data_IF_454155850885
#
_entry.id   IF_454155850885
#
_cell.length_a   1.000
_cell.length_b   1.000
_cell.length_c   1.000
_cell.angle_alpha   90.00
_cell.angle_beta   90.00
_cell.angle_gamma   90.00
#
_symmetry.space_group_name_H-M   'P 1'
#
loop_
_entity.id
_entity.type
_entity.pdbx_description
1 polymer ?
#
# COMPACT_ATOMS: atom_id res chain seq x y z
N UNK A 1 -35.69 -13.24 -10.13
CA UNK A 1 -35.27 -14.11 -10.44
C UNK A 1 -35.51 -15.43 -8.98
N UNK A 2 -36.11 -16.48 -9.18
CA UNK A 2 -36.49 -17.51 -7.90
C UNK A 2 -35.25 -17.99 -7.60
N UNK A 3 -35.30 -18.13 -6.42
CA UNK A 3 -34.07 -18.36 -5.11
C UNK A 3 -33.12 -20.09 -6.00
N UNK A 4 -34.05 -20.99 -6.42
CA UNK A 4 -33.56 -22.29 -7.15
C UNK A 4 -33.04 -21.77 -8.19
N UNK A 5 -33.51 -20.71 -9.12
CA UNK A 5 -32.64 -20.82 -10.13
C UNK A 5 -31.81 -19.65 -10.18
N UNK A 6 -31.27 -19.31 -9.18
CA UNK A 6 -29.98 -18.44 -8.96
C UNK A 6 -29.62 -19.35 -8.45
N UNK A 7 -28.93 -20.60 -7.78
CA UNK A 7 -28.49 -21.42 -7.25
C UNK A 7 -28.04 -22.35 -8.38
N UNK A 8 -29.17 -22.84 -9.34
CA UNK A 8 -28.96 -23.71 -10.26
C UNK A 8 -27.91 -23.20 -11.49
N UNK A 9 -28.37 -21.67 -11.50
CA UNK A 9 -27.36 -20.53 -12.38
C UNK A 9 -25.64 -20.42 -12.14
N UNK A 10 -25.63 -20.60 -10.56
CA UNK A 10 -24.22 -20.63 -10.28
C UNK A 10 -23.59 -21.75 -10.20
N UNK A 11 -24.51 -22.53 -10.46
CA UNK A 11 -23.83 -23.88 -9.92
C UNK A 11 -23.56 -24.71 -11.79
N UNK A 12 -23.93 -24.27 -12.46
CA UNK A 12 -24.08 -24.85 -13.47
C UNK A 12 -22.52 -25.12 -14.61
N UNK A 13 -21.65 -25.75 -14.92
CA UNK A 13 -20.62 -26.06 -15.40
C UNK A 13 -19.78 -25.68 -16.66
N UNK A 14 -20.84 -25.61 -17.69
CA UNK A 14 -21.18 -25.13 -19.11
C UNK A 14 -20.61 -23.81 -19.05
N UNK A 15 -19.25 -23.56 -19.40
CA UNK A 15 -18.81 -22.15 -20.11
C UNK A 15 -18.96 -21.72 -21.18
N UNK A 16 -19.82 -20.75 -21.65
CA UNK A 16 -20.40 -20.50 -22.60
C UNK A 16 -21.16 -19.18 -22.29
N UNK A 17 -20.61 -18.09 -22.18
CA UNK A 17 -21.48 -16.80 -22.83
C UNK A 17 -20.64 -15.54 -22.35
N UNK A 18 -20.76 -14.17 -22.42
CA UNK A 18 -20.31 -12.99 -21.86
C UNK A 18 -20.77 -12.74 -20.31
N UNK A 19 -21.25 -13.34 -19.82
CA UNK A 19 -22.09 -13.82 -18.22
C UNK A 19 -21.12 -14.49 -17.53
N UNK A 20 -19.98 -15.27 -18.10
CA UNK A 20 -19.02 -16.50 -17.20
C UNK A 20 -18.30 -15.65 -16.21
N UNK A 21 -18.32 -14.32 -15.98
CA UNK A 21 -16.97 -13.94 -15.18
C UNK A 21 -18.00 -13.14 -14.36
N UNK A 22 -19.07 -12.54 -14.00
CA UNK A 22 -20.22 -12.85 -13.23
C UNK A 22 -20.65 -13.79 -12.46
N UNK A 23 -20.78 -14.65 -13.22
CA UNK A 23 -20.96 -15.90 -12.47
C UNK A 23 -20.14 -16.62 -11.20
N UNK A 24 -18.34 -16.54 -12.04
CA UNK A 24 -17.47 -16.89 -11.41
C UNK A 24 -17.41 -15.93 -10.11
N UNK A 25 -17.47 -14.77 -10.50
CA UNK A 25 -17.65 -14.40 -9.12
C UNK A 25 -18.71 -14.52 -8.10
N UNK A 26 -19.98 -14.52 -8.73
CA UNK A 26 -20.81 -14.94 -7.38
C UNK A 26 -21.02 -16.17 -6.80
N UNK A 27 -20.26 -17.43 -7.68
CA UNK A 27 -19.44 -18.52 -6.70
C UNK A 27 -18.89 -18.26 -6.10
N UNK A 28 -17.59 -17.53 -5.83
CA UNK A 28 -16.42 -17.10 -5.02
C UNK A 28 -17.29 -16.73 -3.75
N UNK A 29 -18.83 -15.64 -4.01
CA UNK A 29 -19.23 -15.21 -2.98
C UNK A 29 -19.73 -15.97 -2.01
N UNK A 30 -21.01 -16.66 -3.19
CA UNK A 30 -22.02 -17.98 -2.35
C UNK A 30 -21.09 -18.89 -2.79
N UNK A 31 -20.16 -19.52 -1.90
CA UNK A 31 -19.33 -20.31 -1.54
C UNK A 31 -20.41 -21.41 -0.70
N UNK A 32 -20.40 -22.55 -0.80
CA UNK A 32 -21.40 -23.63 0.10
C UNK A 32 -20.23 -24.10 1.18
N UNK A 33 -18.90 -24.16 1.10
CA UNK A 33 -18.22 -23.40 2.36
C UNK A 33 -17.90 -22.75 3.17
N UNK A 34 -18.27 -21.60 3.04
CA UNK A 34 -18.32 -20.06 3.49
C UNK A 34 -19.80 -19.65 3.69
N UNK A 35 -21.10 -20.77 3.27
CA UNK A 35 -22.07 -19.68 3.21
C UNK A 35 -22.84 -20.95 3.14
N UNK A 36 -24.03 -21.16 3.90
CA UNK A 36 -25.04 -22.39 3.93
C UNK A 36 -26.27 -21.43 3.92
N UNK A 37 -26.50 -20.20 2.80
CA UNK A 37 -27.79 -19.72 1.86
C UNK A 37 -28.06 -20.40 1.05
N UNK A 38 -27.19 -21.38 0.73
CA UNK A 38 -27.66 -22.38 -0.45
C UNK A 38 -29.48 -23.42 0.13
N UNK A 39 -29.06 -23.51 1.61
CA UNK A 39 -30.84 -23.94 2.10
C UNK A 39 -31.75 -23.58 2.37
N UNK A 40 -31.38 -21.94 1.90
CA UNK A 40 -32.73 -21.34 1.91
C UNK A 40 -33.82 -21.39 0.61
N UNK A 41 -32.99 -22.14 -0.55
CA UNK A 41 -33.86 -22.55 -1.54
C UNK A 41 -35.02 -21.13 -2.11
N UNK A 42 -36.01 -21.49 -1.98
CA UNK A 42 -36.76 -19.95 -2.91
C UNK A 42 -37.12 -19.02 -1.93
N UNK A 43 -36.77 -19.09 -0.85
CA UNK A 43 -36.69 -17.86 0.48
C UNK A 43 -35.26 -16.95 0.44
N UNK A 44 -34.53 -17.37 -0.55
CA UNK A 44 -32.95 -16.52 -1.12
C UNK A 44 -34.01 -15.42 -1.87
N UNK A 45 -33.61 -14.36 -1.63
CA UNK A 45 -33.63 -13.01 -2.59
C UNK A 45 -32.28 -13.07 -2.92
N UNK A 46 -32.25 -13.34 -4.43
CA UNK A 46 -31.41 -13.29 -5.43
C UNK A 46 -30.71 -11.34 -5.25
N UNK A 47 -29.80 -11.01 -4.60
CA UNK A 47 -29.34 -9.52 -5.03
C UNK A 47 -29.63 -9.29 -5.78
N UNK A 48 -29.60 -7.99 -6.38
CA UNK A 48 -29.86 -7.36 -8.00
C UNK A 48 -28.82 -7.39 -8.72
N UNK A 49 -28.95 -7.66 -9.96
CA UNK A 49 -27.35 -8.25 -10.55
C UNK A 49 -27.68 -7.00 -11.47
N UNK A 50 -27.57 -5.35 -10.84
CA UNK A 50 -26.97 -4.05 -11.47
C UNK A 50 -25.69 -4.15 -11.56
N UNK A 51 -25.23 -3.41 -12.76
CA UNK A 51 -23.36 -3.22 -13.12
C UNK A 51 -23.13 -2.70 -11.77
N UNK A 52 -24.00 -1.66 -11.13
CA UNK A 52 -23.29 -1.17 -9.93
C UNK A 52 -22.48 -1.95 -8.57
N UNK A 53 -23.44 -2.74 -8.12
CA UNK A 53 -23.40 -3.70 -7.70
C UNK A 53 -22.26 -4.96 -8.08
N UNK A 54 -22.36 -5.50 -8.94
CA UNK A 54 -21.18 -6.74 -9.25
C UNK A 54 -19.88 -5.91 -9.34
N UNK A 55 -19.64 -4.49 -9.69
CA UNK A 55 -18.61 -4.22 -9.63
C UNK A 55 -18.09 -3.68 -8.58
N UNK A 56 -18.99 -3.56 -7.50
CA UNK A 56 -19.06 -3.22 -6.03
C UNK A 56 -18.65 -4.38 -5.06
N UNK A 57 -19.17 -5.67 -6.00
CA UNK A 57 -18.73 -7.23 -5.24
C UNK A 57 -17.65 -7.50 -5.87
N UNK A 58 -17.26 -7.18 -7.28
CA UNK A 58 -15.93 -7.83 -7.84
C UNK A 58 -14.55 -6.80 -7.00
N UNK A 59 -14.80 -5.72 -6.65
CA UNK A 59 -14.14 -4.86 -5.77
C UNK A 59 -13.84 -5.20 -4.28
N UNK A 60 -14.64 -5.31 -3.59
CA UNK A 60 -14.68 -6.37 -2.31
C UNK A 60 -14.20 -7.68 -2.27
N UNK A 61 -14.71 -8.49 -3.15
CA UNK A 61 -13.42 -10.32 -3.51
C UNK A 61 -12.26 -9.72 -3.67
N UNK A 62 -11.92 -8.90 -4.36
CA UNK A 62 -10.82 -8.94 -5.45
C UNK A 62 -9.85 -8.10 -3.93
N UNK A 63 -10.61 -7.33 -2.85
CA UNK A 63 -9.84 -6.45 -1.85
C UNK A 63 -9.49 -7.40 -0.36
N UNK A 64 -10.46 -8.75 -0.38
CA UNK A 64 -10.77 -9.94 0.59
C UNK A 64 -9.47 -10.73 -0.21
N UNK A 65 -9.28 -10.89 -1.56
CA UNK A 65 -7.91 -11.57 -2.12
C UNK A 65 -6.85 -11.09 -2.01
N UNK A 66 -6.69 -9.85 -1.91
CA UNK A 66 -5.34 -9.16 -1.42
C UNK A 66 -5.07 -9.33 -0.01
N UNK A 67 -5.69 -9.59 0.70
CA UNK A 67 -5.75 -9.59 2.65
C UNK A 67 -5.55 -10.78 2.72
N UNK A 68 -6.12 -11.88 1.91
CA UNK A 68 -5.58 -13.29 2.09
C UNK A 68 -3.85 -13.50 1.47
N UNK A 69 -3.90 -12.93 0.65
CA UNK A 69 -1.99 -12.74 0.27
C UNK A 69 -1.66 -12.13 1.30
N UNK A 70 -1.84 -11.15 1.55
CA UNK A 70 -0.76 -10.35 2.41
C UNK A 70 -0.81 -11.43 4.02
N UNK A 71 -1.92 -11.70 4.37
CA UNK A 71 -1.53 -12.66 5.36
C UNK A 71 -0.61 -13.99 5.49
N UNK A 72 -0.82 -14.76 4.25
CA UNK A 72 0.28 -15.38 3.90
C UNK A 72 1.75 -15.24 3.80
N UNK A 73 1.60 -14.24 2.60
CA UNK A 73 3.43 -13.08 2.94
C UNK A 73 3.73 -13.07 4.44
N UNK A 74 3.21 -12.31 5.00
CA UNK A 74 3.49 -12.40 6.85
C UNK A 74 3.87 -13.19 7.43
N UNK A 75 2.79 -14.33 7.30
CA UNK A 75 2.92 -15.33 7.94
C UNK A 75 4.47 -16.43 7.23
N UNK A 76 4.29 -16.34 5.66
CA UNK A 76 5.24 -17.18 5.52
C UNK A 76 7.17 -16.42 5.32
N UNK A 77 7.11 -15.01 6.24
CA UNK A 77 8.02 -14.75 6.31
C UNK A 77 8.94 -14.75 7.35
N UNK A 78 10.21 -14.82 7.53
CA UNK A 78 11.13 -14.96 8.55
C UNK A 78 11.13 -14.28 9.94
N UNK A 79 10.62 -12.87 9.76
CA UNK A 79 10.28 -12.09 10.82
C UNK A 79 8.58 -12.11 11.40
N UNK A 80 7.88 -13.26 10.67
CA UNK A 80 6.48 -13.78 11.35
C UNK A 80 6.76 -13.59 13.21
N UNK A 81 5.97 -12.94 13.69
CA UNK A 81 5.85 -12.99 15.22
C UNK A 81 3.90 -13.37 15.52
N UNK A 82 3.38 -14.17 16.58
CA UNK A 82 2.46 -13.91 16.62
C UNK A 82 1.65 -12.94 16.95
N UNK A 83 0.81 -12.11 16.81
CA UNK A 83 0.48 -10.73 17.60
C UNK A 83 1.29 -9.85 17.52
N UNK A 84 2.12 -9.45 16.29
CA UNK A 84 3.05 -8.73 15.78
C UNK A 84 2.42 -8.08 14.36
N UNK A 85 1.13 -8.44 13.94
CA UNK A 85 0.95 -7.56 12.51
C UNK A 85 -0.87 -7.41 12.73
N UNK A 86 -0.83 -6.49 12.35
CA UNK A 86 -2.45 -5.96 11.72
C UNK A 86 -3.52 -6.67 11.45
N UNK A 87 -2.96 -7.86 10.65
CA UNK A 87 -3.18 -8.38 9.05
C UNK A 87 -3.94 -9.54 10.14
N UNK A 88 -4.06 -10.38 11.36
CA UNK A 88 -4.08 -11.29 12.20
C UNK A 88 -5.13 -10.53 12.91
N UNK A 89 -6.13 -11.32 13.55
CA UNK A 89 -7.20 -11.25 14.49
C UNK A 89 -6.30 -10.90 15.80
N UNK A 90 -6.84 -9.74 16.56
CA UNK A 90 -6.10 -9.62 17.80
C UNK A 90 -5.97 -10.60 18.96
N UNK A 91 -7.28 -11.53 19.02
CA UNK A 91 -7.53 -13.00 19.72
C UNK A 91 -5.98 -13.06 19.74
N UNK A 92 -5.08 -13.50 18.49
CA UNK A 92 -3.97 -14.36 18.17
C UNK A 92 -2.95 -13.61 19.29
N UNK A 93 -3.33 -12.74 20.06
CA UNK A 93 -2.26 -12.10 21.13
C UNK A 93 -1.92 -12.97 22.14
N UNK A 94 -1.26 -13.23 22.77
CA UNK A 94 -0.55 -14.07 23.83
C UNK A 94 -0.69 -14.86 24.58
N UNK A 95 -1.13 -15.95 24.37
CA UNK A 95 -0.80 -17.10 25.42
C UNK A 95 0.54 -17.01 25.97
N UNK A 96 0.65 -17.30 27.14
CA UNK A 96 2.36 -17.56 28.12
C UNK A 96 3.33 -18.46 27.48
N UNK A 97 2.90 -19.27 25.98
CA UNK A 97 3.84 -20.15 24.90
C UNK A 97 4.70 -19.19 24.19
N UNK A 98 4.70 -18.04 24.62
CA UNK A 98 5.28 -17.12 23.40
C UNK A 98 6.73 -17.04 23.48
N UNK A 99 7.05 -17.18 24.80
CA UNK A 99 8.52 -17.16 24.93
C UNK A 99 9.64 -17.78 24.37
N UNK A 100 8.58 -19.35 24.18
CA UNK A 100 9.45 -19.25 23.14
C UNK A 100 10.22 -19.55 21.75
N UNK A 101 9.09 -18.31 21.13
CA UNK A 101 9.24 -18.01 19.32
C UNK A 101 10.17 -17.06 19.24
N UNK A 102 10.61 -15.90 20.27
CA UNK A 102 11.05 -14.85 20.45
C UNK A 102 12.36 -15.17 20.22
N UNK A 103 13.34 -16.19 20.64
CA UNK A 103 14.52 -16.76 21.11
C UNK A 103 14.88 -17.33 19.62
N UNK A 104 14.46 -17.54 18.04
CA UNK A 104 14.90 -18.59 17.41
C UNK A 104 15.27 -18.13 16.36
N UNK A 105 16.55 -18.29 15.56
CA UNK A 105 16.85 -17.28 14.48
C UNK A 105 16.17 -18.35 13.48
N UNK A 106 15.74 -18.22 12.02
CA UNK A 106 15.07 -18.76 11.08
C UNK A 106 15.96 -18.38 10.19
N UNK A 107 16.18 -19.98 9.12
CA UNK A 107 16.44 -19.82 8.23
C UNK A 107 16.00 -20.55 7.24
N UNK A 108 15.35 -20.12 6.30
CA UNK A 108 14.81 -20.90 4.68
C UNK A 108 15.62 -21.55 4.35
N UNK A 109 14.88 -22.87 4.42
CA UNK A 109 15.26 -24.15 3.20
C UNK A 109 14.42 -24.43 2.41
N UNK A 110 14.90 -25.02 1.47
CA UNK A 110 14.33 -25.52 -0.21
C UNK A 110 13.39 -26.35 0.06
N UNK A 111 11.97 -25.50 -0.06
CA UNK A 111 10.95 -26.44 0.40
C UNK A 111 10.91 -28.16 -0.33
N UNK A 112 11.76 -27.88 -1.54
CA UNK A 112 11.46 -29.35 -2.53
C UNK A 112 12.03 -30.80 -1.69
N UNK A 113 12.82 -30.13 -0.62
CA UNK A 113 13.28 -31.21 0.72
C UNK A 113 12.19 -31.77 1.79
N UNK A 114 10.99 -31.16 2.11
CA UNK A 114 9.74 -31.16 2.73
C UNK A 114 8.90 -32.17 2.02
N UNK A 115 9.09 -33.40 2.86
CA UNK A 115 8.13 -34.25 2.59
C UNK A 115 7.01 -34.12 3.21
N UNK A 116 5.49 -33.96 2.49
CA UNK A 116 4.55 -33.88 3.03
C UNK A 116 3.94 -34.41 4.23
N UNK A 117 4.70 -36.14 4.04
CA UNK A 117 4.47 -36.80 4.79
C UNK A 117 4.62 -36.83 6.40
N UNK A 118 5.67 -36.10 6.57
CA UNK A 118 6.54 -35.71 8.05
C UNK A 118 5.35 -35.03 8.69
N UNK A 119 4.51 -34.49 7.90
CA UNK A 119 3.64 -33.50 8.24
C UNK A 119 2.42 -34.26 9.50
N UNK A 120 2.20 -35.50 8.92
CA UNK A 120 1.45 -36.38 10.02
C UNK A 120 1.56 -36.79 11.46
N UNK A 121 2.96 -36.59 11.54
CA UNK A 121 3.58 -37.10 12.80
C UNK A 121 4.87 -35.87 13.37
N UNK A 122 3.77 -34.59 12.92
CA UNK A 122 4.73 -33.34 13.14
C UNK A 122 4.13 -33.01 15.01
N UNK A 123 4.52 -32.60 15.58
CA UNK A 123 3.87 -31.65 16.61
C UNK A 123 3.39 -30.47 16.01
N UNK A 124 2.20 -29.62 16.09
CA UNK A 124 1.66 -28.51 15.47
C UNK A 124 1.77 -27.52 17.02
N UNK A 125 3.01 -26.75 16.47
CA UNK A 125 3.27 -25.27 17.72
C UNK A 125 2.21 -24.36 17.13
N UNK A 126 1.15 -24.28 16.52
CA UNK A 126 0.37 -23.30 15.82
C UNK A 126 -0.65 -23.79 15.12
N UNK A 127 -1.99 -23.41 15.32
CA UNK A 127 -3.03 -23.52 14.83
C UNK A 127 -4.42 -22.86 14.93
N UNK A 128 -4.91 -22.19 13.86
CA UNK A 128 -5.66 -20.45 14.13
C UNK A 128 -5.99 -20.40 12.64
N UNK A 129 -7.34 -19.86 12.68
CA UNK A 129 -8.33 -19.57 11.53
C UNK A 129 -8.41 -17.98 11.77
N UNK A 130 -8.79 -17.74 9.98
CA UNK A 130 -8.70 -16.28 10.27
C UNK A 130 -10.44 -16.21 9.87
N UNK A 131 -11.14 -15.34 10.23
CA UNK A 131 -12.91 -15.28 9.87
C UNK A 131 -13.17 -15.85 8.15
N UNK A 132 -11.98 -15.50 7.17
CA UNK A 132 -12.23 -15.59 6.00
C UNK A 132 -12.28 -17.28 5.56
N UNK A 133 -12.24 -17.79 6.73
CA UNK A 133 -11.93 -19.51 7.05
C UNK A 133 -10.58 -19.99 6.25
N UNK A 134 -9.39 -19.38 6.15
CA UNK A 134 -7.94 -19.79 5.84
C UNK A 134 -7.61 -20.42 7.41
N UNK A 135 -6.74 -21.07 7.46
CA UNK A 135 -6.02 -21.88 8.67
C UNK A 135 -4.92 -21.63 8.25
N UNK A 136 -3.93 -21.39 9.17
CA UNK A 136 -2.71 -21.10 10.06
C UNK A 136 -2.15 -21.79 10.30
N UNK A 137 -0.89 -22.72 10.04
CA UNK A 137 -0.30 -24.36 10.91
C UNK A 137 0.90 -23.52 10.62
N UNK A 138 1.94 -23.88 12.04
CA UNK A 138 3.50 -24.41 12.08
C UNK A 138 3.55 -25.26 12.95
N UNK A 139 4.25 -26.43 11.82
CA UNK A 139 4.87 -27.83 12.72
C UNK A 139 6.22 -27.85 12.86
N UNK A 140 6.90 -28.37 13.97
CA UNK A 140 8.03 -28.28 14.90
C UNK A 140 8.11 -29.61 14.51
N UNK A 141 9.70 -29.66 13.81
CA UNK A 141 10.30 -31.56 13.71
C UNK A 141 11.18 -30.52 14.23
N UNK A 142 11.76 -31.21 15.41
CA UNK A 142 13.10 -30.89 15.88
C UNK A 142 13.55 -29.35 15.46
N UNK A 143 14.49 -29.15 15.14
CA UNK A 143 14.90 -27.98 14.38
C UNK A 143 14.56 -27.47 13.05
N UNK A 144 13.51 -28.33 12.30
CA UNK A 144 12.63 -27.36 11.47
C UNK A 144 10.96 -27.17 11.60
N UNK A 145 10.86 -25.77 11.26
CA UNK A 145 9.96 -24.91 11.27
C UNK A 145 9.38 -25.67 9.99
N UNK A 146 8.34 -26.42 9.74
CA UNK A 146 7.06 -25.55 8.54
C UNK A 146 6.08 -25.17 8.52
N UNK A 147 5.52 -24.45 7.92
CA UNK A 147 4.45 -23.30 8.18
C UNK A 147 3.93 -23.58 6.47
N UNK A 148 2.32 -23.41 7.07
CA UNK A 148 1.37 -24.66 5.75
C UNK A 148 -0.10 -23.50 6.38
N UNK A 149 -0.44 -23.52 4.92
CA UNK A 149 -1.95 -22.83 5.12
C UNK A 149 -3.06 -23.53 4.63
N UNK A 150 -3.93 -23.82 5.23
CA UNK A 150 -5.23 -24.54 4.58
C UNK A 150 -6.47 -23.97 4.40
N UNK A 151 -6.71 -23.98 3.26
CA UNK A 151 -8.09 -23.17 2.43
C UNK A 151 -9.51 -24.02 3.17
N UNK A 152 -10.39 -23.53 2.35
CA UNK A 152 -11.76 -23.67 3.07
C UNK A 152 -12.39 -24.97 2.60
N UNK A 153 -11.59 -25.64 1.15
CA UNK A 153 -11.77 -26.95 0.46
C UNK A 153 -10.96 -28.02 1.67
N UNK A 154 -10.51 -27.95 2.63
CA UNK A 154 -9.52 -28.75 3.24
C UNK A 154 -8.09 -28.67 2.65
N UNK A 155 -7.91 -28.06 1.34
CA UNK A 155 -6.83 -27.99 0.27
C UNK A 155 -6.03 -27.21 1.29
N UNK A 156 -4.16 -28.32 1.88
CA UNK A 156 -2.98 -27.46 2.28
C UNK A 156 -1.70 -27.57 2.07
N UNK A 157 -1.38 -26.26 1.98
CA UNK A 157 -0.01 -25.94 1.16
C UNK A 157 0.95 -25.67 2.21
N UNK A 158 1.82 -25.59 2.04
CA UNK A 158 3.29 -25.38 2.83
C UNK A 158 3.54 -24.15 1.68
N UNK A 159 3.67 -23.26 2.15
CA UNK A 159 4.18 -21.86 1.66
C UNK A 159 5.68 -21.85 2.49
N UNK A 160 5.80 -22.14 3.65
CA UNK A 160 7.36 -21.84 3.93
C UNK A 160 7.85 -23.22 4.82
N UNK A 161 9.56 -22.81 4.73
CA UNK A 161 10.37 -24.57 6.03
C UNK A 161 11.48 -23.21 6.49
N UNK A 162 11.73 -23.49 7.64
CA UNK A 162 13.03 -22.83 8.10
C UNK A 162 13.63 -23.92 8.99
N UNK A 163 15.04 -23.62 8.63
CA UNK A 163 15.74 -24.12 9.77
C UNK A 163 15.96 -23.15 10.88
N UNK A 164 15.53 -23.88 12.08
CA UNK A 164 15.66 -23.19 13.58
C UNK A 164 16.86 -23.35 14.68
N UNK A 165 17.81 -22.33 14.97
CA UNK A 165 18.78 -22.21 15.71
C UNK A 165 18.50 -21.20 16.88
N UNK A 166 19.08 -22.09 17.95
CA UNK A 166 18.70 -21.14 19.58
C UNK A 166 20.04 -19.91 19.15
N UNK A 167 19.52 -18.96 19.54
CA UNK A 167 20.59 -17.53 19.84
C UNK A 167 21.23 -18.50 20.65
N UNK A 168 22.58 -18.36 20.03
CA UNK A 168 24.07 -18.93 21.37
C UNK A 168 24.73 -17.27 20.77
N UNK A 169 24.64 -16.62 22.02
CA UNK A 169 25.81 -15.69 21.88
C UNK A 169 27.02 -15.47 21.07
N UNK A 170 27.00 -14.98 19.72
CA UNK A 170 28.39 -15.21 19.09
C UNK A 170 28.20 -14.19 17.89
N UNK A 171 29.08 -13.23 17.05
CA UNK A 171 29.03 -12.59 16.29
C UNK A 171 28.72 -13.08 14.95
N UNK A 172 28.17 -12.44 14.11
CA UNK A 172 27.79 -12.84 12.61
C UNK A 172 28.84 -12.85 11.46
N UNK A 173 28.22 -14.00 10.49
CA UNK A 173 29.12 -13.75 9.06
C UNK A 173 27.88 -13.18 8.36
N UNK A 174 28.58 -12.51 7.55
CA UNK A 174 27.14 -11.65 6.65
C UNK A 174 26.37 -12.49 5.72
N UNK A 175 25.03 -11.59 5.99
CA UNK A 175 23.97 -12.10 5.12
C UNK A 175 23.30 -11.57 4.01
N UNK A 176 23.78 -12.61 2.72
CA UNK A 176 23.05 -12.11 1.63
C UNK A 176 21.81 -12.75 1.68
N UNK A 177 20.91 -11.51 1.32
CA UNK A 177 19.52 -11.48 1.55
C UNK A 177 19.70 -12.40 -0.31
N UNK A 178 18.51 -13.64 0.22
CA UNK A 178 17.99 -14.52 -0.85
C UNK A 178 16.21 -14.47 -1.00
N UNK A 179 16.03 -14.26 -2.06
CA UNK A 179 14.42 -14.19 -2.01
C UNK A 179 14.23 -15.90 -2.18
N UNK A 180 13.38 -16.23 -1.31
CA UNK A 180 12.69 -17.62 -1.23
C UNK A 180 11.22 -17.17 -2.06
N UNK A 181 11.05 -17.69 -3.34
CA UNK A 181 10.29 -18.21 -4.14
C UNK A 181 9.39 -18.81 -3.98
N UNK A 182 7.89 -18.93 -3.47
CA UNK A 182 7.00 -19.92 -2.79
C UNK A 182 6.68 -20.86 -3.93
N UNK A 183 6.53 -22.06 -3.64
CA UNK A 183 6.47 -23.10 -4.48
C UNK A 183 4.71 -23.51 -4.27
N UNK A 184 3.94 -23.71 -5.03
CA UNK A 184 3.33 -24.65 -4.63
C UNK A 184 2.99 -25.97 -4.93
N UNK A 185 2.82 -26.78 -4.15
CA UNK A 185 2.63 -28.14 -4.12
C UNK A 185 1.64 -28.53 -2.91
N UNK A 186 0.57 -28.95 -3.68
CA UNK A 186 -1.18 -29.11 -3.07
C UNK A 186 -0.74 -30.82 -2.70
N UNK A 187 -0.88 -30.42 -1.11
CA UNK A 187 -0.87 -31.62 -0.23
C UNK A 187 -2.63 -31.92 -0.20
N UNK A 188 -2.78 -33.30 -0.84
CA UNK A 188 -4.30 -33.78 -0.78
C UNK A 188 -4.53 -34.14 0.51
N UNK A 189 -5.98 -33.92 0.56
CA UNK A 189 -6.46 -34.04 1.85
C UNK A 189 -6.13 -34.93 2.74
N UNK A 190 -5.79 -35.00 4.15
CA UNK A 190 -5.84 -36.11 5.30
C UNK A 190 -6.99 -36.43 5.76
N UNK A 191 -7.46 -37.52 4.88
CA UNK A 191 -8.61 -37.97 6.17
C UNK A 191 -8.85 -39.22 5.12
N UNK A 192 -9.03 -40.22 6.16
CA UNK A 192 -8.73 -41.93 6.05
C UNK A 192 -9.51 -42.45 5.36
N UNK A 193 -9.60 -43.08 4.29
CA UNK A 193 -10.12 -43.83 3.02
C UNK A 193 -10.17 -43.62 1.59
N UNK A 194 -9.50 -44.52 0.96
CA UNK A 194 -10.17 -44.50 -0.53
C UNK A 194 -9.60 -43.50 -2.04
N UNK A 195 -8.83 -44.38 -2.15
CA UNK A 195 -8.79 -45.01 -3.62
C UNK A 195 -8.24 -43.68 -4.37
N UNK A 196 -7.38 -44.24 -5.50
CA UNK A 196 -6.76 -43.25 -6.72
C UNK A 196 -7.86 -42.90 -7.86
N UNK A 197 -7.59 -41.38 -8.32
CA UNK A 197 -8.14 -41.33 -9.47
C UNK A 197 -6.71 -40.79 -9.99
N UNK A 198 -5.90 -40.64 -11.12
CA UNK A 198 -5.02 -40.13 -12.19
C UNK A 198 -5.99 -39.23 -13.29
N UNK A 199 -6.07 -38.12 -13.51
CA UNK A 199 -5.98 -37.70 -14.80
C UNK A 199 -5.48 -36.46 -14.90
N UNK A 200 -4.42 -36.34 -15.61
CA UNK A 200 -4.11 -35.28 -16.53
C UNK A 200 -4.98 -34.70 -17.35
N UNK A 201 -5.31 -33.49 -17.61
CA UNK A 201 -5.09 -32.87 -19.09
C UNK A 201 -4.38 -30.85 -19.18
N UNK A 202 -3.57 -30.85 -19.44
CA UNK A 202 -3.47 -29.64 -19.99
C UNK A 202 -2.92 -28.35 -20.17
N UNK A 203 -1.65 -28.11 -19.92
CA UNK A 203 -1.44 -26.81 -19.46
C UNK A 203 -1.22 -26.14 -20.99
N UNK A 204 -2.11 -25.19 -20.92
CA UNK A 204 -2.01 -24.12 -21.67
C UNK A 204 -1.69 -22.63 -21.17
N UNK A 205 -0.28 -22.32 -21.04
CA UNK A 205 0.37 -21.31 -20.89
C UNK A 205 -0.75 -19.80 -21.24
N UNK A 206 -1.39 -19.35 -20.26
CA UNK A 206 -1.52 -17.70 -19.98
C UNK A 206 -0.42 -17.84 -19.42
N UNK A 207 0.19 -16.95 -19.67
CA UNK A 207 1.52 -15.81 -19.15
C UNK A 207 0.57 -14.34 -18.42
N UNK A 208 0.52 -15.16 -16.61
CA UNK A 208 -0.18 -13.67 -15.85
C UNK A 208 0.57 -12.60 -16.40
N UNK A 209 0.27 -11.58 -16.89
CA UNK A 209 1.38 -10.87 -16.63
C UNK A 209 1.43 -9.85 -15.03
N UNK A 210 2.77 -9.45 -14.97
CA UNK A 210 3.39 -8.82 -13.92
C UNK A 210 2.69 -8.49 -13.48
N UNK A 211 2.82 -8.02 -11.96
CA UNK A 211 1.95 -6.91 -10.89
C UNK A 211 2.09 -6.10 -11.13
N UNK A 212 3.11 -5.17 -11.96
CA UNK A 212 3.01 -4.13 -12.52
C UNK A 212 2.33 -3.44 -13.30
N UNK A 213 1.79 -4.88 -14.11
CA UNK A 213 0.55 -4.15 -15.20
C UNK A 213 -0.65 -4.20 -14.58
N UNK A 214 -1.27 -5.07 -13.32
CA UNK A 214 -2.03 -4.45 -12.90
C UNK A 214 -2.54 -3.59 -11.82
N UNK A 215 -1.53 -3.26 -11.34
CA UNK A 215 -1.75 -1.82 -10.38
C UNK A 215 -1.81 -1.02 -11.95
N UNK A 216 -1.11 -0.68 -13.01
CA UNK A 216 -1.63 0.22 -13.94
C UNK A 216 -2.63 0.33 -14.88
N UNK A 217 -3.40 -0.74 -14.85
CA UNK A 217 -4.88 -1.04 -14.78
C UNK A 217 -6.07 -0.66 -14.55
N UNK A 218 -5.89 -0.45 -12.96
CA UNK A 218 -6.31 -0.27 -11.83
C UNK A 218 -6.46 1.29 -12.16
N UNK A 219 -5.21 2.36 -12.03
CA UNK A 219 -4.26 3.48 -12.44
C UNK A 219 -5.74 3.89 -13.40
N UNK A 220 -5.72 2.91 -14.33
CA UNK A 220 -6.47 3.56 -15.84
C UNK A 220 -7.63 3.78 -15.48
N UNK A 221 -8.93 3.25 -14.64
CA UNK A 221 -9.71 3.37 -14.43
C UNK A 221 -10.38 4.53 -13.45
N UNK A 222 -9.60 5.21 -13.31
CA UNK A 222 -9.52 6.45 -12.11
C UNK A 222 -10.16 7.50 -13.63
N UNK A 223 -9.27 7.43 -14.42
CA UNK A 223 -9.34 8.23 -15.71
C UNK A 223 -10.96 7.71 -16.75
N UNK A 224 -11.35 7.10 -16.28
CA UNK A 224 -12.66 6.35 -17.06
C UNK A 224 -13.58 6.60 -16.55
N UNK A 225 -14.04 6.97 -15.08
CA UNK A 225 -14.89 7.22 -14.25
C UNK A 225 -14.96 8.77 -14.12
N UNK A 226 -15.99 9.67 -14.48
CA UNK A 226 -16.14 10.96 -14.34
C UNK A 226 -16.40 11.81 -12.96
N UNK A 227 -16.32 10.73 -11.79
CA UNK A 227 -17.05 10.87 -10.74
C UNK A 227 -15.89 10.60 -9.39
N UNK A 228 -16.28 11.66 -8.54
CA UNK A 228 -15.08 10.85 -7.19
C UNK A 228 -14.72 9.11 -6.42
N UNK A 229 -13.82 8.63 -6.84
CA UNK A 229 -13.27 7.75 -6.04
C UNK A 229 -13.31 7.76 -4.56
N UNK A 230 -14.41 6.91 -3.97
CA UNK A 230 -14.30 6.84 -2.78
C UNK A 230 -13.72 5.55 -2.02
N UNK A 231 -13.33 5.03 -3.23
CA UNK A 231 -12.50 3.87 -2.80
C UNK A 231 -10.99 3.92 -2.30
N UNK A 232 -10.75 3.73 -0.95
CA UNK A 232 -9.21 4.18 -0.45
C UNK A 232 -8.08 3.80 -0.59
N UNK A 233 -7.95 2.52 -1.04
CA UNK A 233 -6.94 1.43 -1.65
C UNK A 233 -6.85 1.99 -3.51
N UNK A 234 -8.00 2.12 -4.10
CA UNK A 234 -7.90 2.68 -5.10
C UNK A 234 -7.17 3.62 -5.38
N UNK A 235 -7.51 4.73 -4.97
CA UNK A 235 -7.11 6.05 -4.60
C UNK A 235 -5.32 5.83 -4.25
N UNK A 236 -5.16 5.03 -3.05
CA UNK A 236 -3.62 4.79 -2.46
C UNK A 236 -2.88 4.46 -3.52
N UNK A 237 -3.26 3.22 -4.56
CA UNK A 237 -2.91 2.79 -5.65
C UNK A 237 -2.43 3.81 -6.41
N UNK A 238 -3.50 4.64 -6.74
CA UNK A 238 -3.22 5.79 -7.90
C UNK A 238 -2.58 6.54 -7.72
N UNK A 239 -2.55 7.58 -5.93
CA UNK A 239 -1.69 8.64 -5.61
C UNK A 239 -0.17 7.95 -5.22
N UNK A 240 0.14 6.15 -5.68
CA UNK A 240 1.40 5.82 -5.61
C UNK A 240 2.12 6.38 -6.76
N UNK A 241 1.25 5.86 -8.03
CA UNK A 241 1.98 6.25 -9.06
C UNK A 241 2.28 7.52 -9.29
N UNK A 242 0.83 8.72 -9.39
CA UNK A 242 0.74 9.89 -9.88
C UNK A 242 0.26 11.11 -8.54
N UNK A 243 0.89 11.71 -7.86
CA UNK A 243 0.04 12.09 -6.73
C UNK A 243 -1.17 13.00 -6.96
N UNK A 244 -1.15 13.54 -8.22
CA UNK A 244 -2.25 14.29 -8.64
C UNK A 244 -3.52 13.54 -8.82
N UNK A 245 -3.87 12.38 -8.66
CA UNK A 245 -4.72 11.52 -8.91
C UNK A 245 -5.71 11.90 -7.36
N UNK A 246 -5.18 12.44 -6.75
CA UNK A 246 -5.49 13.04 -5.52
C UNK A 246 -7.10 13.98 -5.78
N UNK A 247 -6.91 14.47 -7.07
CA UNK A 247 -7.95 15.08 -7.30
C UNK A 247 -9.19 14.20 -7.67
N UNK A 248 -9.12 13.30 -7.82
CA UNK A 248 -10.32 12.13 -8.18
C UNK A 248 -10.63 11.41 -7.15
N UNK A 249 -9.71 11.73 -6.16
CA UNK A 249 -10.37 11.00 -5.09
C UNK A 249 -11.51 11.62 -4.36
N UNK A 250 -12.63 11.13 -3.37
CA UNK A 250 -13.87 11.58 -2.75
C UNK A 250 -13.55 12.75 -1.95
N UNK A 251 -14.30 13.26 -1.23
CA UNK A 251 -14.24 14.31 -0.14
C UNK A 251 -13.08 13.52 1.02
N UNK A 252 -13.73 13.11 1.55
CA UNK A 252 -13.67 11.75 2.68
C UNK A 252 -11.92 11.76 2.59
N UNK A 253 -11.75 11.63 1.51
CA UNK A 253 -10.57 10.48 1.35
C UNK A 253 -8.89 11.98 1.17
N UNK A 254 -9.63 12.83 0.14
CA UNK A 254 -8.99 14.18 0.49
C UNK A 254 -8.69 14.97 1.31
N UNK A 255 -9.74 14.58 2.81
CA UNK A 255 -9.40 14.73 4.01
C UNK A 255 -8.66 13.68 4.97
N UNK A 256 -8.45 12.30 4.04
CA UNK A 256 -7.92 10.79 4.80
C UNK A 256 -6.39 11.74 5.10
N UNK A 257 -5.25 11.93 6.16
CA UNK A 257 -4.12 12.27 6.47
C UNK A 257 -3.25 10.94 5.64
N UNK A 258 -3.58 10.18 5.89
CA UNK A 258 -2.52 8.93 5.38
C UNK A 258 -2.87 8.94 3.55
N UNK A 259 -3.60 9.38 3.37
CA UNK A 259 -3.55 9.06 1.56
C UNK A 259 -3.21 10.61 1.00
N UNK A 260 -3.17 11.44 1.36
CA UNK A 260 -2.97 13.05 1.49
C UNK A 260 -1.88 13.04 1.29
N UNK A 261 -0.96 12.58 2.21
CA UNK A 261 0.68 12.39 2.83
C UNK A 261 1.30 11.67 1.55
N UNK A 262 0.35 10.51 1.49
CA UNK A 262 1.70 9.28 0.30
C UNK A 262 0.86 10.30 -0.54
N UNK A 263 -0.11 10.55 -1.51
CA UNK A 263 -0.02 11.65 -2.66
C UNK A 263 1.12 12.68 -2.57
N UNK A 264 1.41 13.71 -1.74
CA UNK A 264 2.47 14.71 -1.49
C UNK A 264 3.77 13.81 -1.45
N UNK A 265 3.69 12.78 -1.03
CA UNK A 265 5.37 12.32 -0.69
C UNK A 265 5.81 11.96 -2.77
N UNK A 266 4.61 11.40 -3.55
CA UNK A 266 4.78 11.44 -4.78
C UNK A 266 4.98 12.67 -5.29
N UNK A 267 4.45 13.96 -4.93
CA UNK A 267 4.19 15.05 -5.89
C UNK A 267 3.53 16.04 -4.73
N UNK A 268 4.35 17.14 -4.48
CA UNK A 268 3.97 18.21 -3.32
C UNK A 268 3.13 18.87 -3.94
N UNK A 269 2.78 18.99 -5.04
CA UNK A 269 1.68 19.72 -5.89
C UNK A 269 0.24 18.91 -5.27
N UNK A 270 0.24 17.69 -4.80
CA UNK A 270 -0.99 16.82 -4.71
C UNK A 270 -1.60 17.45 -3.54
N UNK A 271 -1.11 18.92 -2.79
CA UNK A 271 -1.64 19.62 -1.35
C UNK A 271 -2.76 20.33 -2.14
N UNK A 272 -2.89 20.85 -3.57
CA UNK A 272 -4.22 21.72 -3.93
C UNK A 272 -5.16 21.12 -3.81
N UNK A 273 -5.49 19.47 -3.70
CA UNK A 273 -6.47 19.05 -3.64
C UNK A 273 -6.85 18.01 -2.08
N UNK A 274 -5.74 18.64 -1.29
CA UNK A 274 -6.27 18.00 0.29
C UNK A 274 -7.47 19.01 0.31
N UNK A 275 -8.14 18.97 1.95
CA UNK A 275 -9.38 19.42 2.43
C UNK A 275 -8.54 20.87 2.89
N UNK A 276 -9.74 21.11 3.32
CA UNK A 276 -9.19 22.96 3.79
C UNK A 276 -7.97 22.62 5.63
N UNK A 277 -9.14 21.60 5.97
CA UNK A 277 -7.87 21.57 7.10
C UNK A 277 -6.37 20.88 7.22
N UNK A 278 -6.21 19.93 5.91
CA UNK A 278 -4.98 19.67 5.88
C UNK A 278 -4.18 20.81 5.15
N UNK A 279 -4.89 21.28 4.30
CA UNK A 279 -4.04 22.75 4.17
C UNK A 279 -3.35 23.69 4.80
N UNK A 280 -4.22 23.78 6.16
CA UNK A 280 -4.03 23.91 7.13
C UNK A 280 -2.66 23.91 8.30
N UNK A 281 -2.56 22.46 7.88
CA UNK A 281 -1.80 21.96 8.96
C UNK A 281 -0.20 21.99 8.60
N UNK A 282 -0.11 22.64 9.21
CA UNK A 282 1.62 22.89 9.68
C UNK A 282 2.59 22.31 9.03
N UNK A 283 2.41 21.34 9.68
CA UNK A 283 3.18 19.51 9.42
C UNK A 283 3.33 19.18 7.37
N UNK A 284 2.01 18.63 7.39
CA UNK A 284 1.93 18.34 5.82
C UNK A 284 2.20 19.79 4.90
N UNK A 285 1.98 21.14 5.27
CA UNK A 285 2.29 21.60 4.37
C UNK A 285 3.52 21.73 4.14
N UNK A 286 4.69 21.54 5.11
CA UNK A 286 5.92 21.31 5.49
C UNK A 286 6.56 20.27 4.42
N UNK A 287 5.93 19.05 4.58
CA UNK A 287 6.73 17.88 3.89
C UNK A 287 6.08 18.33 2.38
N UNK A 288 5.22 18.88 1.79
CA UNK A 288 5.24 19.33 0.82
C UNK A 288 5.41 20.47 -0.14
N UNK A 289 5.88 21.26 0.75
CA UNK A 289 6.94 22.43 0.47
C UNK A 289 8.27 22.29 -0.14
N UNK A 290 8.62 21.32 0.97
CA UNK A 290 9.59 20.23 1.15
C UNK A 290 10.20 19.28 -0.17
N UNK A 291 8.98 19.34 -0.83
CA UNK A 291 9.12 18.09 -1.97
C UNK A 291 8.84 19.04 -3.47
N UNK A 292 7.77 19.87 -3.45
CA UNK A 292 7.92 20.72 -4.34
C UNK A 292 7.70 22.15 -3.94
N UNK A 293 8.76 22.76 -3.97
CA UNK A 293 8.51 24.31 -2.95
C UNK A 293 6.81 24.98 -3.94
N UNK A 294 6.37 24.67 -5.34
CA UNK A 294 5.34 25.73 -5.54
C UNK A 294 4.12 25.20 -4.67
N UNK A 295 4.20 24.04 -3.91
CA UNK A 295 2.95 23.46 -2.92
C UNK A 295 2.20 24.99 -2.46
N UNK A 296 3.75 25.72 -1.95
CA UNK A 296 3.06 26.77 -1.08
C UNK A 296 2.51 27.80 -1.59
N UNK A 297 2.09 27.47 -2.72
CA UNK A 297 1.11 28.76 -3.24
C UNK A 297 -0.24 27.96 -2.71
N UNK A 298 -0.65 26.46 -2.71
CA UNK A 298 -1.91 25.87 -2.24
C UNK A 298 -1.95 25.45 -0.21
N UNK A 299 -0.62 26.50 0.24
CA UNK A 299 -0.77 26.35 1.74
C UNK A 299 -2.12 27.69 2.11
N UNK A 300 -2.84 27.41 3.06
CA UNK A 300 -3.70 27.88 3.52
C UNK A 300 -2.74 29.71 3.88
N UNK A 301 -3.93 31.08 3.31
CA UNK A 301 -3.20 32.31 3.92
C UNK A 301 -2.66 32.43 5.00
N UNK A 302 -2.57 31.99 5.96
CA UNK A 302 -1.91 31.68 7.61
C UNK A 302 -0.33 31.16 7.27
N UNK A 303 -1.01 30.41 7.03
CA UNK A 303 0.40 28.99 6.40
C UNK A 303 1.45 30.18 5.52
N UNK A 304 0.91 30.95 4.44
CA UNK A 304 2.09 31.50 3.77
C UNK A 304 2.61 32.82 4.05
N UNK A 305 2.04 32.91 5.24
CA UNK A 305 2.74 34.05 6.16
C UNK A 305 3.78 33.37 7.47
N UNK A 306 3.76 31.82 7.31
CA UNK A 306 4.73 32.02 8.43
C UNK A 306 6.38 32.14 7.36
N UNK A 307 7.36 32.47 8.20
CA UNK A 307 8.35 32.57 7.85
C UNK A 307 9.36 31.50 7.09
N UNK A 308 9.17 30.63 8.09
CA UNK A 308 9.79 29.51 8.11
C UNK A 308 9.52 28.57 6.95
N UNK A 309 8.50 28.21 6.74
CA UNK A 309 7.51 27.73 5.81
C UNK A 309 8.43 28.68 3.98
N UNK A 310 8.10 29.98 4.18
CA UNK A 310 8.18 30.29 3.37
C UNK A 310 9.81 30.02 2.84
N UNK A 311 10.45 30.16 3.92
CA UNK A 311 12.28 30.25 4.28
C UNK A 311 12.77 28.72 2.96
N UNK A 312 11.72 28.41 3.72
CA UNK A 312 11.87 26.47 2.61
C UNK A 312 11.76 26.68 1.30
N UNK A 313 10.49 27.47 1.07
CA UNK A 313 10.02 27.48 -0.60
C UNK A 313 10.92 28.27 -0.82
N UNK A 314 11.52 29.32 -0.58
CA UNK A 314 11.99 30.38 -0.86
C UNK A 314 13.79 29.95 -1.53
N UNK A 315 14.15 29.22 -0.59
CA UNK A 315 16.05 28.35 -1.06
C UNK A 315 15.88 27.23 -1.68
N UNK A 316 14.23 26.39 -2.11
CA UNK A 316 14.68 25.50 -2.70
C UNK A 316 14.47 26.07 -4.61
N UNK A 317 14.86 25.98 -5.33
CA UNK A 317 15.02 25.87 -7.16
C UNK A 317 13.26 25.07 -7.78
N UNK A 318 12.85 26.04 -8.63
CA UNK A 318 11.46 26.47 -9.01
C UNK A 318 10.38 27.10 -8.39
N UNK A 319 10.57 27.45 -6.97
CA UNK A 319 9.64 28.72 -6.25
C UNK A 319 8.94 29.91 -7.05
N UNK A 320 7.99 30.29 -7.37
CA UNK A 320 7.39 31.31 -7.63
C UNK A 320 7.58 32.53 -6.69
N UNK A 321 8.51 33.37 -6.76
CA UNK A 321 8.32 34.62 -6.34
C UNK A 321 6.89 35.72 -5.77
N UNK A 322 5.78 35.21 -6.49
CA UNK A 322 4.25 35.53 -6.94
C UNK A 322 3.94 35.19 -5.55
N UNK A 323 3.90 33.82 -5.26
CA UNK A 323 3.03 33.22 -3.54
C UNK A 323 3.82 33.84 -2.30
N UNK A 324 4.79 34.15 -2.25
CA UNK A 324 4.92 35.14 -0.82
C UNK A 324 4.08 36.64 -0.82
N UNK A 325 3.55 36.56 0.64
CA UNK A 325 2.77 37.54 0.87
C UNK A 325 3.38 38.76 0.96
N UNK A 326 2.96 40.16 0.74
CA UNK A 326 3.95 41.04 0.73
C UNK A 326 4.38 41.55 1.64
N UNK A 327 4.04 41.30 2.94
CA UNK A 327 5.12 41.05 4.29
C UNK A 327 6.02 40.67 4.14
N UNK A 328 6.47 39.49 3.87
CA UNK A 328 7.29 38.37 4.27
C UNK A 328 8.48 39.06 2.93
N UNK A 329 7.93 39.42 2.22
CA UNK A 329 8.87 40.57 0.66
C UNK A 329 9.63 41.91 1.41
N UNK A 330 9.33 41.98 2.45
CA UNK A 330 10.05 43.43 2.89
C UNK A 330 10.40 42.90 4.24
N UNK A 331 10.95 41.52 4.71
CA UNK A 331 11.53 40.66 5.55
C UNK A 331 12.60 40.69 5.08
N UNK A 332 13.77 41.78 5.27
CA UNK A 332 15.07 41.86 4.99
C UNK A 332 15.77 40.46 5.73
N UNK A 333 15.61 39.92 6.92
CA UNK A 333 16.60 39.02 7.76
C UNK A 333 15.97 37.53 6.90
N UNK A 334 14.71 37.39 6.81
CA UNK A 334 14.41 36.65 5.74
C UNK A 334 15.37 36.21 5.04
N UNK A 335 15.22 37.30 4.03
CA UNK A 335 15.24 37.15 2.35
C UNK A 335 16.85 37.24 2.17
N UNK A 336 18.04 37.90 3.62
CA UNK A 336 19.11 37.97 3.46
C UNK A 336 19.77 36.32 3.76
N UNK A 337 19.12 36.00 4.80
CA UNK A 337 19.49 34.36 4.84
C UNK A 337 19.07 33.60 3.67
N UNK A 338 17.40 33.57 3.14
CA UNK A 338 17.89 33.08 1.94
C UNK A 338 18.48 33.01 1.04
N UNK A 339 18.94 34.22 0.77
CA UNK A 339 19.99 34.46 -0.59
C UNK A 339 21.27 33.75 0.06
N UNK A 340 21.73 33.16 1.38
CA UNK A 340 22.52 32.68 1.54
C UNK A 340 23.11 31.37 0.80
N UNK A 341 21.40 30.60 0.76
CA UNK A 341 21.78 29.40 -0.02
C UNK A 341 21.27 29.37 -1.15
N UNK A 342 20.52 30.52 -1.49
CA UNK A 342 19.88 30.60 -3.40
C UNK A 342 20.02 31.84 -3.86
N UNK A 343 20.80 32.32 -4.89
CA UNK A 343 21.00 33.67 -5.12
C UNK A 343 19.03 34.47 -5.74
N UNK A 344 18.96 33.62 -6.20
CA UNK A 344 16.88 33.96 -6.58
C UNK A 344 16.26 34.05 -5.96
N UNK A 345 16.57 34.12 -4.51
CA UNK A 345 16.24 34.55 -3.51
C UNK A 345 15.58 35.77 -3.24
N UNK A 346 16.81 36.21 -4.61
CA UNK A 346 17.03 37.96 -4.36
C UNK A 346 15.34 39.03 -5.12
N UNK A 347 15.30 38.00 -6.02
CA UNK A 347 13.72 37.87 -6.74
C UNK A 347 12.41 38.43 -5.82
N UNK A 348 12.41 37.48 -4.89
CA UNK A 348 11.44 37.41 -4.20
C UNK A 348 11.62 38.79 -3.41
N UNK A 349 12.34 39.84 -3.17
CA UNK A 349 12.15 41.18 -1.82
C UNK A 349 11.40 42.03 -3.10
N UNK A 350 10.79 42.59 -2.21
CA UNK A 350 9.85 43.75 -2.64
C UNK A 350 10.91 45.28 -2.80
N UNK A 351 10.08 45.44 -4.20
CA UNK A 351 10.83 46.89 -5.10
C UNK A 351 11.93 47.47 -4.13
N UNK A 352 10.87 47.99 -2.99
CA UNK A 352 11.64 49.17 -2.19
C UNK A 352 13.16 48.22 -2.00
N UNK A 353 12.69 47.27 -1.25
CA UNK A 353 14.11 46.27 -0.78
C UNK A 353 15.42 46.23 -1.46
N UNK A 354 14.62 46.02 -2.88
CA UNK A 354 15.59 45.83 -3.70
C UNK A 354 16.23 47.17 -4.30
N UNK A 355 16.04 47.96 -3.78
CA UNK A 355 16.68 49.64 -4.21
C UNK A 355 17.12 50.20 -3.15
N UNK A 356 17.38 49.21 -1.87
CA UNK A 356 18.34 49.51 -0.95
C UNK A 356 19.37 49.00 -1.07
N UNK A 357 20.66 50.02 -0.98
CA UNK A 357 21.82 49.92 -1.55
C UNK A 357 22.76 48.61 0.03
N UNK A 358 22.13 49.09 0.77
CA UNK A 358 22.91 48.21 2.03
C UNK A 358 21.97 46.57 1.56
N UNK A 359 20.56 46.56 1.40
CA UNK A 359 20.66 45.29 1.25
C UNK A 359 21.02 44.40 0.29
N UNK A 360 21.55 45.22 -0.97
CA UNK A 360 21.88 44.56 -2.00
C UNK A 360 23.65 44.26 -2.08
N UNK A 361 23.98 45.14 -1.37
CA UNK A 361 25.63 44.87 -0.70
C UNK A 361 25.84 43.40 -0.03
N UNK A 362 24.78 43.78 1.51
CA UNK A 362 24.67 42.34 1.86
C UNK A 362 24.09 41.16 1.58
N UNK A 363 23.33 41.18 0.50
CA UNK A 363 22.80 39.93 -0.45
C UNK A 363 24.20 39.08 -1.07
N UNK A 364 25.09 40.40 -1.90
CA UNK A 364 25.85 40.40 -2.54
C UNK A 364 27.32 39.19 -1.93
N UNK A 365 27.08 39.99 -0.44
CA UNK A 365 28.22 39.29 0.36
C UNK A 365 28.09 37.89 0.51
N UNK A 366 26.83 37.77 0.90
CA UNK A 366 26.25 36.32 1.72
C UNK A 366 26.44 35.44 0.30
N UNK A 367 26.35 35.53 -0.89
CA UNK A 367 26.03 34.74 -2.53
C UNK A 367 26.49 35.99 -3.66
N UNK A 368 27.83 35.48 -3.93
CA UNK A 368 28.20 37.21 -4.93
C UNK A 368 27.47 35.96 -6.68
N UNK A 369 26.43 35.23 -6.49
CA UNK A 369 25.31 34.56 -7.70
C UNK A 369 24.41 36.49 -8.21
N UNK A 370 24.16 36.45 -6.73
CA UNK A 370 23.38 37.68 -6.67
C UNK A 370 23.87 38.81 -7.92
N UNK A 371 24.95 38.97 -7.74
CA UNK A 371 25.70 39.54 -9.30
C UNK A 371 24.83 39.82 -10.89
N UNK A 372 24.54 38.46 -10.63
CA UNK A 372 23.78 37.63 -12.49
C UNK A 372 22.60 38.55 -11.96
N UNK A 373 22.17 38.53 -10.80
CA UNK A 373 20.05 38.71 -10.83
C UNK A 373 20.15 40.42 -10.76
N UNK A 374 21.37 41.16 -10.26
CA UNK A 374 21.28 42.85 -10.33
C UNK A 374 20.78 43.12 -11.62
N UNK A 375 20.38 44.52 -12.26
CA UNK A 375 20.28 44.96 -13.47
C UNK A 375 21.74 45.64 -13.46
N UNK A 376 22.04 45.25 -14.97
CA UNK A 376 23.60 45.79 -15.36
C UNK A 376 24.06 47.38 -14.68
N UNK A 377 23.54 48.59 -14.57
CA UNK A 377 23.17 49.86 -14.24
C UNK A 377 23.98 49.80 -12.33
N UNK A 378 23.51 48.27 -11.89
CA UNK A 378 24.07 48.49 -10.44
C UNK A 378 25.04 47.57 -10.02
N UNK A 379 25.67 46.99 -11.29
CA UNK A 379 27.08 45.86 -11.01
C UNK A 379 28.32 46.69 -11.10
N UNK A 380 27.92 47.75 -11.63
CA UNK A 380 29.57 48.60 -11.33
C UNK A 380 29.59 49.57 -10.38
N UNK A 381 28.84 49.97 -9.62
CA UNK A 381 28.66 50.41 -7.69
C UNK A 381 28.85 49.04 -7.29
#
# INVERSE_FOLDING_TARGET
MAGSAFWSYISDTNPSGPGDERRALLKEVFNPHLSDRQSEGDLFVCPDPNARYMRKLQLLVTAEAEVRRQRRDCFFGTEFMVGSSHLFPASWSFSNDATQWSDLRRHGCNLDKVDPAMLNSAEIAFDKKTEDGLRFRIYRLERLEVRTTQEYDGSEVIGAAFLTQERSAGPLPGSEKREVKAMKVTVASVSPAATVHVQEPGCLSRRAAPASQRSARLAQLIHAVGEPCGDREVVLAAVERDGLALKRASEELRADREVVQVAIQQNGRALEFASEPLRCDRAIVLDAVQQDPRAFEHASEELRQDPDIAFMAIQSSGFAPQAVEPGLRADRELLLAAVQRSAFAFDVASDELRADATFRLAAVQRNALVLEELPHTLRAD
#
